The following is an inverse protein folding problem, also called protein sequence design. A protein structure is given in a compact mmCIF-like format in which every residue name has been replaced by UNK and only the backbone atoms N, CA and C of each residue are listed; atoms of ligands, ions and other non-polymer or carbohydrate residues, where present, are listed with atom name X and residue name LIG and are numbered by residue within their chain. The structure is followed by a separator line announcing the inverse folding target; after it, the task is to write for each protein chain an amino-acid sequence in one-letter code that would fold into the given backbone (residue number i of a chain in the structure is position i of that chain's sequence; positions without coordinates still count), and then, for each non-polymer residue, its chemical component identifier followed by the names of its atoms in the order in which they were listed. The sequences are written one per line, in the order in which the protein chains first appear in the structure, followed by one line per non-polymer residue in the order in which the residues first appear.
data_IF_268212319858
#
_entry.id   IF_268212319858
#
_cell.length_a   1.000
_cell.length_b   1.000
_cell.length_c   1.000
_cell.angle_alpha   90.00
_cell.angle_beta   90.00
_cell.angle_gamma   90.00
#
_symmetry.space_group_name_H-M   'P 1'
#
loop_
_entity.id
_entity.type
_entity.pdbx_description
1 polymer ?
#
# COMPACT_ATOMS: atom_id res chain seq x y z
N UNK A 1 1.17 -7.77 8.30
CA UNK A 1 0.32 -8.13 7.23
C UNK A 1 -0.78 -9.12 8.12
N UNK A 2 -1.62 -9.13 7.55
CA UNK A 2 -3.06 -9.86 7.44
C UNK A 2 -3.51 -10.24 6.18
N UNK A 3 -3.55 -12.09 6.54
CA UNK A 3 -4.85 -12.70 5.27
C UNK A 3 -5.82 -12.13 4.94
N UNK A 4 -6.17 -13.28 4.13
CA UNK A 4 -7.65 -12.68 4.02
C UNK A 4 -8.83 -13.64 4.58
N UNK A 5 -8.03 -14.70 5.01
CA UNK A 5 -8.70 -15.34 6.19
C UNK A 5 -8.35 -14.53 7.61
N UNK A 6 -8.25 -13.69 7.89
CA UNK A 6 -7.89 -12.46 9.12
C UNK A 6 -6.01 -13.20 9.36
N UNK A 7 -5.68 -14.12 9.51
CA UNK A 7 -5.00 -14.64 10.28
C UNK A 7 -3.39 -13.58 9.91
N UNK A 8 -2.81 -13.29 11.42
CA UNK A 8 -1.61 -12.21 11.08
C UNK A 8 -0.77 -12.87 10.80
N UNK A 9 0.43 -12.66 10.10
CA UNK A 9 1.87 -12.95 9.77
C UNK A 9 1.92 -12.50 10.78
N UNK A 10 3.31 -13.25 11.22
CA UNK A 10 4.18 -13.48 12.72
C UNK A 10 5.74 -13.43 12.58
N UNK A 11 6.27 -13.61 13.42
CA UNK A 11 7.71 -13.82 12.84
C UNK A 11 7.88 -15.21 12.94
N UNK A 12 9.06 -15.06 11.60
CA UNK A 12 9.26 -16.66 10.58
C UNK A 12 8.86 -16.73 9.49
N UNK A 13 7.76 -15.24 9.35
CA UNK A 13 7.43 -15.39 7.65
C UNK A 13 8.60 -14.38 6.76
N UNK A 14 8.50 -14.49 5.86
CA UNK A 14 9.92 -13.52 5.41
C UNK A 14 9.59 -12.16 4.99
N UNK A 15 7.97 -11.76 4.96
CA UNK A 15 7.27 -10.72 4.36
C UNK A 15 6.14 -10.88 5.81
N UNK A 16 5.99 -9.37 6.68
CA UNK A 16 5.05 -9.75 7.72
C UNK A 16 4.73 -7.88 8.21
N UNK A 17 6.01 -7.50 7.77
CA UNK A 17 5.30 -6.28 7.83
C UNK A 17 4.42 -5.45 7.00
N UNK A 18 3.25 -4.54 7.53
CA UNK A 18 2.50 -3.68 6.52
C UNK A 18 3.14 -2.61 6.18
N UNK A 19 2.87 -2.48 4.58
CA UNK A 19 3.70 -0.77 4.28
C UNK A 19 2.82 0.09 4.55
N UNK A 20 1.47 -0.51 5.06
CA UNK A 20 0.56 0.71 5.44
C UNK A 20 0.29 0.91 6.73
N UNK A 21 1.21 0.62 7.46
CA UNK A 21 1.63 1.63 8.84
C UNK A 21 2.83 2.56 8.49
N UNK A 22 2.28 3.66 9.10
CA UNK A 22 2.79 4.58 9.44
C UNK A 22 4.65 4.66 10.42
N UNK A 23 4.09 3.59 11.24
CA UNK A 23 5.52 3.20 11.97
C UNK A 23 6.58 2.87 11.38
N UNK A 24 6.15 1.79 10.72
CA UNK A 24 6.98 0.53 9.90
C UNK A 24 7.60 1.99 8.66
N UNK A 25 6.73 2.77 7.73
CA UNK A 25 7.67 3.70 6.93
C UNK A 25 8.08 4.45 7.50
N UNK A 26 7.70 5.18 8.76
CA UNK A 26 8.99 6.32 9.10
C UNK A 26 10.34 5.91 9.74
N UNK A 27 10.29 4.33 10.17
CA UNK A 27 11.31 3.52 10.30
C UNK A 27 12.24 3.46 9.16
N UNK A 28 11.49 3.00 7.92
CA UNK A 28 11.98 2.44 6.97
C UNK A 28 12.88 3.67 6.12
N UNK A 29 12.00 5.14 6.00
CA UNK A 29 12.65 6.21 5.76
C UNK A 29 13.87 6.22 6.59
N UNK A 30 13.84 6.47 7.85
CA UNK A 30 14.68 6.76 8.66
C UNK A 30 16.26 6.17 7.94
N UNK A 31 16.05 4.78 7.91
CA UNK A 31 17.13 3.86 7.53
C UNK A 31 17.84 4.49 5.93
N UNK A 32 16.61 4.21 5.48
CA UNK A 32 17.05 4.91 3.84
C UNK A 32 17.72 6.31 4.00
N UNK A 33 17.25 6.92 4.91
CA UNK A 33 17.81 7.89 4.49
C UNK A 33 19.06 8.32 5.09
N UNK A 34 19.65 7.44 6.05
CA UNK A 34 20.47 7.35 6.70
C UNK A 34 21.84 6.94 5.78
N UNK A 35 21.29 5.66 5.02
CA UNK A 35 22.32 5.07 3.64
C UNK A 35 22.43 6.13 3.15
N UNK A 36 21.32 6.82 1.83
CA UNK A 36 21.87 7.57 1.36
C UNK A 36 22.85 8.51 1.69
N UNK A 37 22.52 9.33 3.18
CA UNK A 37 23.29 10.45 3.17
C UNK A 37 24.75 10.04 3.61
N UNK A 38 25.28 8.42 3.77
CA UNK A 38 26.43 8.34 4.35
C UNK A 38 26.74 7.24 2.91
N UNK A 39 26.41 6.91 1.88
CA UNK A 39 26.75 6.19 0.53
C UNK A 39 26.51 7.16 -0.45
N UNK A 40 25.35 7.67 -0.29
CA UNK A 40 24.94 8.67 -1.97
C UNK A 40 25.99 9.14 -2.88
N UNK A 41 27.23 10.07 -2.55
CA UNK A 41 28.18 10.22 -3.03
C UNK A 41 29.64 9.18 -3.18
N UNK A 42 29.61 8.47 -2.73
CA UNK A 42 30.81 7.35 -2.95
C UNK A 42 30.46 6.57 -4.05
N UNK A 43 31.93 7.34 -4.79
CA UNK A 43 32.19 6.73 -6.18
C UNK A 43 31.95 5.27 -6.16
N UNK A 44 32.23 4.25 -5.34
CA UNK A 44 32.41 2.51 -5.33
C UNK A 44 30.71 2.34 -5.30
N UNK A 45 29.88 2.82 -5.25
CA UNK A 45 28.72 2.71 -5.52
C UNK A 45 28.38 2.62 -7.05
N UNK A 46 27.87 1.58 -7.17
CA UNK A 46 27.09 1.53 -9.11
C UNK A 46 25.89 2.29 -9.37
N UNK A 47 25.01 1.57 -7.88
CA UNK A 47 23.61 1.05 -8.18
C UNK A 47 23.22 0.99 -6.81
N UNK A 48 21.78 1.08 -6.80
CA UNK A 48 20.73 0.88 -5.90
C UNK A 48 19.66 -0.13 -6.09
N UNK A 49 19.64 -1.13 -5.08
CA UNK A 49 18.44 -2.15 -5.40
C UNK A 49 17.28 -1.29 -4.77
N UNK A 50 15.96 -1.27 -5.30
CA UNK A 50 15.08 -0.62 -4.16
C UNK A 50 14.15 -1.34 -3.41
N UNK A 51 14.29 -2.81 -3.97
CA UNK A 51 13.29 -3.89 -3.52
C UNK A 51 13.62 -5.16 -4.32
N UNK A 52 13.63 -5.99 -3.26
CA UNK A 52 13.91 -7.71 -4.14
C UNK A 52 12.77 -8.53 -4.20
N UNK A 53 13.05 -8.39 -5.88
CA UNK A 53 11.66 -9.42 -6.97
C UNK A 53 9.92 -8.95 -6.23
N UNK A 54 9.48 -7.70 -6.63
CA UNK A 54 8.57 -7.10 -6.23
C UNK A 54 7.73 -8.09 -6.82
N UNK A 55 6.26 -8.89 -5.79
CA UNK A 55 5.56 -9.24 -6.03
C UNK A 55 4.11 -8.42 -5.25
N UNK A 56 3.24 -9.22 -5.93
CA UNK A 56 1.92 -8.87 -5.18
C UNK A 56 2.19 -9.34 -3.70
N UNK A 57 1.73 -8.35 -3.06
CA UNK A 57 1.99 -8.97 -1.54
C UNK A 57 0.75 -8.25 -1.16
N UNK A 58 -0.48 -9.45 -0.38
CA UNK A 58 -1.78 -8.91 -0.14
C UNK A 58 -1.45 -9.00 1.46
N UNK A 59 -2.38 -7.20 1.88
CA UNK A 59 -2.69 -7.32 3.04
C UNK A 59 -4.03 -6.53 3.09
N UNK A 60 -4.58 -7.55 3.88
CA UNK A 60 -6.30 -7.15 4.20
C UNK A 60 -6.45 -6.94 5.97
N UNK A 61 -5.51 -5.94 6.20
CA UNK A 61 -5.40 -5.11 7.39
C UNK A 61 -5.96 -4.22 7.74
N UNK A 62 -7.18 -3.60 8.53
CA UNK A 62 -7.69 -2.39 8.51
C UNK A 62 -7.11 -1.33 7.65
N UNK A 63 -6.03 -0.97 8.13
CA UNK A 63 -4.90 -0.03 7.62
C UNK A 63 -4.73 0.18 6.34
N UNK A 64 -4.67 -1.25 6.05
CA UNK A 64 -4.11 -1.28 3.92
C UNK A 64 -5.42 -0.97 3.61
N UNK A 65 -7.04 -1.23 4.03
CA UNK A 65 -7.94 -1.42 3.82
C UNK A 65 -8.54 0.42 4.04
N UNK A 66 -8.06 1.15 4.93
CA UNK A 66 -8.19 2.40 4.86
C UNK A 66 -7.32 3.64 3.96
N UNK A 67 -5.77 2.95 4.01
CA UNK A 67 -4.88 3.79 3.00
C UNK A 67 -5.39 3.45 1.67
N UNK A 68 -6.11 2.41 1.03
CA UNK A 68 -6.44 2.09 -0.25
C UNK A 68 -7.62 3.21 -0.68
N UNK A 69 -8.93 3.07 0.78
CA UNK A 69 -10.12 4.26 0.67
C UNK A 69 -9.61 5.43 0.43
N UNK A 70 -8.63 6.35 0.82
CA UNK A 70 -7.87 7.34 1.36
C UNK A 70 -7.07 7.83 -0.29
N UNK A 71 -6.71 6.98 -0.85
CA UNK A 71 -5.86 6.97 -2.35
C UNK A 71 -7.18 7.04 -3.34
N UNK A 72 -8.12 6.23 -2.99
CA UNK A 72 -9.17 6.42 -4.21
C UNK A 72 -9.95 7.92 -4.27
N UNK A 73 -10.14 8.29 -2.46
CA UNK A 73 -10.74 9.71 -2.86
C UNK A 73 -9.97 10.61 -3.62
N UNK A 74 -8.41 10.63 -2.99
CA UNK A 74 -7.67 11.52 -3.64
C UNK A 74 -7.69 10.97 -5.17
N UNK A 75 -7.51 9.92 -5.73
CA UNK A 75 -7.38 9.87 -6.94
C UNK A 75 -8.81 10.39 -7.93
N UNK A 76 -9.91 10.05 -7.10
CA UNK A 76 -11.27 10.41 -7.78
C UNK A 76 -11.65 11.65 -7.00
N UNK A 77 -10.81 12.88 -6.38
CA UNK A 77 -11.56 14.18 -6.10
C UNK A 77 -12.32 13.97 -5.13
N UNK A 78 -12.57 12.86 -4.12
CA UNK A 78 -13.77 12.60 -3.54
C UNK A 78 -14.80 12.96 -4.07
N UNK A 79 -15.05 12.39 -5.27
CA UNK A 79 -16.15 11.98 -6.13
C UNK A 79 -16.26 10.88 -6.50
N UNK A 80 -17.38 9.89 -6.06
CA UNK A 80 -17.55 8.75 -6.08
C UNK A 80 -18.09 8.11 -7.43
N UNK A 81 -19.02 9.46 -7.86
CA UNK A 81 -19.41 9.43 -9.31
C UNK A 81 -18.04 8.86 -10.00
N UNK A 82 -17.24 9.77 -10.36
CA UNK A 82 -16.44 9.59 -11.18
C UNK A 82 -15.39 8.16 -10.83
N UNK A 83 -15.32 7.98 -9.66
CA UNK A 83 -15.11 5.98 -9.63
C UNK A 83 -15.88 5.22 -10.13
N UNK A 84 -17.09 5.14 -10.24
CA UNK A 84 -18.16 4.31 -10.53
C UNK A 84 -18.16 4.22 -11.71
N UNK A 85 -17.93 5.59 -12.60
CA UNK A 85 -17.70 5.96 -14.11
C UNK A 85 -16.61 4.98 -14.76
N UNK A 86 -15.42 5.88 -13.82
CA UNK A 86 -13.91 5.06 -14.17
C UNK A 86 -13.69 3.28 -14.45
N UNK A 87 -14.86 2.83 -13.29
CA UNK A 87 -14.81 1.71 -13.08
C UNK A 87 -16.16 0.74 -13.56
N UNK A 88 -16.84 1.23 -14.38
CA UNK A 88 -18.02 0.76 -15.09
C UNK A 88 -19.42 0.04 -14.22
N UNK A 89 -18.79 0.27 -12.80
CA UNK A 89 -19.54 -0.54 -11.76
C UNK A 89 -21.29 -0.60 -12.18
N UNK A 90 -21.70 0.28 -13.05
CA UNK A 90 -22.70 0.09 -13.06
C UNK A 90 -23.83 -0.65 -14.33
N UNK A 91 -22.62 -1.61 -14.94
CA UNK A 91 -22.58 -2.51 -16.35
C UNK A 91 -23.23 -3.55 -15.05
N UNK A 92 -22.69 -4.25 -14.23
CA UNK A 92 -23.38 -5.10 -12.98
C UNK A 92 -24.28 -5.10 -11.91
N UNK A 93 -24.45 -3.81 -11.99
CA UNK A 93 -25.41 -2.45 -10.92
C UNK A 93 -24.45 -2.74 -9.49
N UNK A 94 -23.48 -2.63 -9.79
CA UNK A 94 -22.12 -2.93 -8.56
C UNK A 94 -22.14 -1.17 -8.01
N UNK A 95 -22.89 -0.67 -7.99
CA UNK A 95 -22.56 1.17 -8.05
C UNK A 95 -22.25 0.95 -6.51
N UNK A 96 -21.12 1.71 -6.19
CA UNK A 96 -20.75 2.39 -4.80
C UNK A 96 -21.86 3.80 -4.44
N UNK A 97 -22.40 4.19 -2.92
CA UNK A 97 -23.17 5.02 -3.17
C UNK A 97 -21.82 5.83 -1.91
N UNK A 98 -20.75 5.28 -1.73
CA UNK A 98 -19.34 5.64 -1.23
C UNK A 98 -18.22 4.91 -0.88
N UNK A 99 -17.10 6.00 -0.80
CA UNK A 99 -16.31 5.42 -0.44
C UNK A 99 -16.49 4.24 0.58
N UNK A 100 -16.69 4.24 1.55
CA UNK A 100 -16.75 3.53 2.72
C UNK A 100 -17.01 1.88 2.48
N UNK A 101 -17.92 2.09 1.42
CA UNK A 101 -18.40 0.17 1.21
C UNK A 101 -17.29 -0.07 0.36
N UNK A 102 -16.21 0.60 -0.16
CA UNK A 102 -15.30 -0.58 -1.30
C UNK A 102 -14.19 -1.37 -0.42
N UNK A 103 -14.11 -2.43 -0.38
CA UNK A 103 -13.38 -3.66 -0.11
C UNK A 103 -11.57 -3.15 -0.81
N UNK A 104 -10.90 -4.00 -0.19
CA UNK A 104 -9.44 -4.78 -0.50
C UNK A 104 -10.04 -5.23 -1.97
N UNK A 105 -8.95 -5.54 -2.88
CA UNK A 105 -9.42 -6.62 -3.86
C UNK A 105 -8.86 -7.71 -3.18
#
# INVERSE_FOLDING_TARGET
MKNEDGTILDHGARQHASFASPLYRELSYKMIEKLAQHYGSDSRIVGWQLDNEPAVQFDYNPKAELAFRDFLRAKYNNDIQLLNNAWGTAFWSEVYSSFDEITLP
#
